data_IF_140068764149
#
_entry.id   IF_140068764149
#
_cell.length_a   1.000
_cell.length_b   1.000
_cell.length_c   1.000
_cell.angle_alpha   90.00
_cell.angle_beta   90.00
_cell.angle_gamma   90.00
#
_symmetry.space_group_name_H-M   'P 1'
#
loop_
_entity.id
_entity.type
_entity.pdbx_description
1 polymer ?
#
# COMPACT_ATOMS: atom_id res chain seq x y z
N UNK A 1 27.20 17.48 -1.26
CA UNK A 1 25.69 18.30 -0.82
C UNK A 1 26.08 18.84 0.27
N UNK A 2 26.15 19.97 0.53
CA UNK A 2 25.74 20.90 1.84
C UNK A 2 24.58 20.79 2.11
N UNK A 3 24.66 20.19 3.74
CA UNK A 3 23.78 20.11 4.54
C UNK A 3 23.85 20.78 5.85
N UNK A 4 22.43 21.85 5.36
CA UNK A 4 22.30 22.79 6.51
C UNK A 4 21.41 22.39 7.79
N UNK A 5 22.14 22.51 8.78
CA UNK A 5 21.56 22.31 9.86
C UNK A 5 20.34 23.05 10.23
N UNK A 6 19.14 22.17 10.98
CA UNK A 6 17.64 22.89 11.17
C UNK A 6 18.23 23.01 12.87
N UNK A 7 18.70 24.59 13.53
CA UNK A 7 18.73 24.55 14.54
C UNK A 7 17.71 25.23 15.28
N UNK A 8 16.47 25.21 15.36
CA UNK A 8 15.77 25.99 15.53
C UNK A 8 14.75 24.79 16.50
N UNK A 9 14.93 24.73 17.98
CA UNK A 9 14.24 24.24 18.59
C UNK A 9 14.51 23.91 19.87
N UNK A 10 14.82 24.58 21.28
CA UNK A 10 15.57 24.47 22.09
C UNK A 10 14.72 23.54 23.30
N UNK A 11 15.56 22.21 23.70
CA UNK A 11 14.60 21.27 24.55
C UNK A 11 16.04 20.39 25.08
N UNK A 12 16.54 20.33 26.03
CA UNK A 12 17.70 19.64 26.51
C UNK A 12 16.53 18.43 27.20
N UNK A 13 17.80 16.94 26.55
CA UNK A 13 17.51 15.78 27.09
C UNK A 13 18.21 14.83 26.78
N UNK A 14 19.54 14.46 27.28
CA UNK A 14 20.67 13.37 26.78
C UNK A 14 19.87 12.33 27.06
N UNK A 15 19.57 11.60 25.87
CA UNK A 15 19.17 10.22 25.78
C UNK A 15 19.20 9.44 24.27
N UNK A 16 19.45 10.18 23.11
CA UNK A 16 19.37 10.07 22.03
C UNK A 16 20.66 10.37 20.94
N UNK A 17 20.52 9.18 19.94
CA UNK A 17 22.08 9.16 19.33
C UNK A 17 22.46 10.52 18.57
N UNK A 18 23.18 11.09 18.04
CA UNK A 18 23.50 12.39 17.18
C UNK A 18 23.18 12.40 16.06
N UNK A 19 22.69 11.43 15.41
CA UNK A 19 22.27 10.79 14.14
C UNK A 19 20.82 11.18 13.80
N UNK A 20 19.87 10.88 15.16
CA UNK A 20 18.28 10.94 14.75
C UNK A 20 18.23 12.37 14.77
N UNK A 21 17.77 13.32 14.11
CA UNK A 21 17.07 14.46 13.95
C UNK A 21 16.46 14.71 14.51
N UNK A 22 15.84 16.31 15.12
CA UNK A 22 14.78 16.39 15.99
C UNK A 22 13.71 16.18 15.55
N UNK A 23 13.34 16.23 14.26
CA UNK A 23 11.71 16.04 13.61
C UNK A 23 11.58 14.95 13.73
N UNK A 24 12.58 13.92 14.02
CA UNK A 24 12.39 12.26 14.27
C UNK A 24 11.24 12.03 16.05
N UNK A 25 11.83 12.75 16.88
CA UNK A 25 11.37 12.52 18.18
C UNK A 25 10.31 12.43 18.53
N UNK A 26 9.38 12.59 18.25
CA UNK A 26 7.70 12.23 18.79
C UNK A 26 7.16 10.65 17.95
N UNK A 27 8.23 10.21 16.67
CA UNK A 27 7.70 9.48 15.85
C UNK A 27 8.47 7.92 15.64
N UNK A 28 9.84 8.42 16.18
CA UNK A 28 10.72 7.48 15.72
C UNK A 28 11.38 6.69 17.08
N UNK A 29 11.77 5.52 17.26
CA UNK A 29 12.39 5.24 18.52
C UNK A 29 13.69 4.05 18.21
N UNK A 30 14.58 4.34 18.71
CA UNK A 30 16.04 3.62 18.23
C UNK A 30 15.97 2.36 18.98
N UNK A 31 15.98 1.15 19.11
CA UNK A 31 16.22 0.13 19.94
C UNK A 31 17.97 0.03 20.44
N UNK A 32 17.73 -0.86 21.75
CA UNK A 32 19.27 -1.26 21.95
C UNK A 32 19.86 -2.21 20.58
N UNK A 33 18.82 -2.73 20.03
CA UNK A 33 19.43 -3.60 19.14
C UNK A 33 20.39 -2.70 17.43
N UNK A 34 20.14 -1.23 17.65
CA UNK A 34 20.29 -0.57 16.42
C UNK A 34 19.12 -0.49 15.26
N UNK A 35 17.83 -1.10 15.79
CA UNK A 35 16.81 -0.81 14.65
C UNK A 35 16.00 0.40 14.88
N UNK A 36 15.65 0.88 14.27
CA UNK A 36 14.80 1.91 13.89
C UNK A 36 13.29 2.14 13.91
N UNK A 37 12.17 2.18 14.73
CA UNK A 37 11.18 1.94 15.08
C UNK A 37 10.10 3.42 14.54
N UNK A 38 9.69 3.55 13.85
CA UNK A 38 8.75 4.46 13.28
C UNK A 38 7.20 4.23 13.44
N UNK A 39 6.57 4.79 14.93
CA UNK A 39 5.30 4.82 15.28
C UNK A 39 4.19 6.01 15.04
N UNK A 40 2.77 5.66 14.63
CA UNK A 40 1.89 6.91 15.50
C UNK A 40 2.35 8.27 16.53
N UNK A 41 2.10 9.18 16.09
CA UNK A 41 2.14 10.13 17.34
C UNK A 41 1.87 9.70 18.24
N UNK A 42 2.73 10.03 19.36
CA UNK A 42 2.24 9.61 20.99
C UNK A 42 0.76 10.58 21.22
N UNK A 43 0.73 11.34 20.68
CA UNK A 43 -1.40 11.92 20.89
C UNK A 43 -1.76 10.59 20.36
N UNK A 44 -2.03 10.38 19.05
CA UNK A 44 -2.77 8.79 18.47
C UNK A 44 -2.84 7.77 19.35
N UNK A 45 -1.47 7.72 19.48
CA UNK A 45 -1.60 6.30 20.85
C UNK A 45 -2.22 6.23 22.21
N UNK A 46 -2.17 7.26 22.30
CA UNK A 46 -2.74 7.38 23.95
C UNK A 46 -4.53 7.27 23.59
N UNK A 47 -4.79 8.31 22.59
CA UNK A 47 -6.14 8.20 22.26
C UNK A 47 -6.34 7.17 21.67
N UNK A 48 -5.92 5.66 21.16
CA UNK A 48 -6.35 4.27 21.20
C UNK A 48 -6.06 3.61 21.95
N UNK A 49 -5.08 3.69 23.14
CA UNK A 49 -5.40 3.50 24.28
C UNK A 49 -6.88 3.44 25.24
N UNK A 50 -7.05 4.75 25.09
CA UNK A 50 -8.12 5.28 25.50
C UNK A 50 -9.46 4.37 24.87
N UNK A 51 -9.29 4.40 23.79
CA UNK A 51 -10.62 3.48 22.95
C UNK A 51 -10.30 2.18 23.35
N UNK A 52 -9.18 1.36 23.44
CA UNK A 52 -9.43 0.16 24.35
C UNK A 52 -9.87 -0.07 25.42
N UNK A 53 -9.27 0.55 26.51
CA UNK A 53 -9.20 0.87 27.51
C UNK A 53 -11.18 1.05 28.28
N UNK A 54 -11.69 1.95 27.31
CA UNK A 54 -13.35 1.82 27.38
C UNK A 54 -13.92 0.97 26.33
N UNK A 55 -13.57 0.69 25.33
CA UNK A 55 -14.33 -0.21 24.44
C UNK A 55 -14.41 -1.29 24.64
N UNK A 56 -13.08 -2.03 25.03
CA UNK A 56 -12.54 -3.74 25.57
C UNK A 56 -13.95 -3.94 26.69
N UNK A 57 -13.95 -3.25 27.66
CA UNK A 57 -14.94 -3.28 28.92
C UNK A 57 -16.50 -3.05 28.41
N UNK A 58 -16.40 -2.11 27.82
CA UNK A 58 -17.86 -1.68 26.94
C UNK A 58 -17.80 -2.81 26.23
N UNK A 59 -17.24 -3.78 25.20
CA UNK A 59 -17.60 -5.27 24.68
C UNK A 59 -17.92 -6.41 25.30
N UNK A 60 -16.78 -6.29 26.54
CA UNK A 60 -17.35 -7.62 27.66
C UNK A 60 -18.66 -7.41 27.96
N UNK A 61 -18.71 -6.78 29.05
CA UNK A 61 -20.13 -6.20 29.69
C UNK A 61 -21.63 -6.04 28.59
N UNK A 62 -21.65 -5.98 27.46
CA UNK A 62 -22.21 -5.95 26.56
C UNK A 62 -23.34 -7.31 25.90
N UNK A 63 -21.83 -7.81 25.82
CA UNK A 63 -21.65 -9.44 25.12
C UNK A 63 -21.85 -10.11 26.10
N UNK A 64 -21.63 -10.34 28.07
CA UNK A 64 -22.04 -10.93 28.77
C UNK A 64 -23.53 -11.51 28.75
N UNK A 65 -23.89 -10.85 28.36
CA UNK A 65 -25.85 -11.26 27.91
C UNK A 65 -26.39 -11.95 26.58
N UNK A 66 -25.28 -11.86 25.73
CA UNK A 66 -25.75 -12.60 24.80
C UNK A 66 -25.14 -14.52 24.74
N UNK A 67 -24.60 -14.58 25.84
CA UNK A 67 -24.25 -15.92 26.39
C UNK A 67 -24.87 -16.57 27.38
N UNK A 68 -26.36 -15.81 27.89
CA UNK A 68 -27.00 -16.18 28.31
C UNK A 68 -28.15 -16.95 27.68
N UNK A 69 -28.75 -18.39 28.22
CA UNK A 69 -29.71 -18.72 27.69
C UNK A 69 -30.90 -18.38 28.27
N UNK A 70 -31.21 -17.38 29.20
CA UNK A 70 -32.52 -16.14 29.26
C UNK A 70 -32.73 -15.47 28.80
N UNK A 71 -31.97 -14.60 28.02
CA UNK A 71 -31.63 -13.26 27.27
C UNK A 71 -32.94 -12.79 26.10
N UNK A 72 -33.92 -12.20 26.25
CA UNK A 72 -34.80 -12.23 25.54
C UNK A 72 -34.49 -11.50 24.05
N UNK A 73 -35.29 -11.53 22.91
CA UNK A 73 -34.81 -11.52 21.77
C UNK A 73 -34.63 -9.91 21.51
N UNK A 74 -34.82 -8.88 22.51
CA UNK A 74 -34.47 -7.21 22.55
C UNK A 74 -33.41 -7.04 22.96
N UNK A 75 -32.76 -7.51 24.52
CA UNK A 75 -31.82 -7.39 24.98
C UNK A 75 -30.83 -8.03 24.25
N UNK A 76 -31.11 -9.43 23.46
CA UNK A 76 -30.10 -9.53 22.40
C UNK A 76 -29.52 -8.36 21.34
N UNK A 77 -30.45 -8.35 20.68
CA UNK A 77 -30.11 -6.93 19.90
C UNK A 77 -29.72 -5.51 20.21
N UNK A 78 -30.23 -5.13 21.43
CA UNK A 78 -29.72 -3.98 22.04
C UNK A 78 -28.13 -4.43 22.25
N UNK A 79 -28.02 -5.00 23.04
CA UNK A 79 -26.19 -6.00 23.38
C UNK A 79 -25.81 -6.21 21.80
N UNK A 80 -26.01 -6.32 20.95
CA UNK A 80 -25.75 -6.38 19.51
C UNK A 80 -24.97 -4.92 19.18
N UNK A 81 -26.13 -3.99 19.49
CA UNK A 81 -25.75 -2.66 18.96
C UNK A 81 -24.84 -1.97 19.59
N UNK A 82 -24.70 -2.40 20.99
CA UNK A 82 -23.56 -1.77 21.74
C UNK A 82 -21.97 -2.21 21.81
N UNK A 83 -22.25 -3.65 21.00
CA UNK A 83 -21.11 -4.42 20.81
C UNK A 83 -20.57 -4.50 19.58
N UNK A 84 -20.72 -4.05 18.68
CA UNK A 84 -20.79 -3.23 17.35
C UNK A 84 -20.16 -1.92 17.61
N UNK A 85 -20.61 -1.12 18.44
CA UNK A 85 -20.71 -0.37 18.85
C UNK A 85 -18.89 0.52 19.50
N UNK A 86 -19.15 -0.53 20.42
CA UNK A 86 -17.78 -0.57 21.10
C UNK A 86 -16.90 -1.40 20.25
N UNK A 87 -17.41 -2.83 19.67
CA UNK A 87 -15.83 -3.14 18.60
C UNK A 87 -15.52 -2.15 17.41
N UNK A 88 -16.37 -1.45 17.15
CA UNK A 88 -15.91 -1.12 15.71
C UNK A 88 -14.43 0.28 16.41
N UNK A 89 -14.22 0.99 17.22
CA UNK A 89 -13.19 1.81 17.86
C UNK A 89 -12.18 1.01 18.51
N UNK A 90 -12.48 -0.06 18.92
CA UNK A 90 -11.45 -0.94 19.76
C UNK A 90 -10.15 -1.58 17.97
N UNK A 91 -10.83 -2.16 16.93
CA UNK A 91 -10.84 -2.49 16.07
C UNK A 91 -9.62 -1.35 15.31
N UNK A 92 -10.18 -0.05 15.30
CA UNK A 92 -8.92 0.67 14.88
C UNK A 92 -8.35 1.03 15.79
N UNK A 93 -8.42 0.98 17.57
CA UNK A 93 -7.18 1.07 18.21
C UNK A 93 -6.09 0.26 17.99
N UNK A 94 -6.54 -1.22 18.13
CA UNK A 94 -5.79 -1.98 17.76
C UNK A 94 -4.80 -1.96 16.33
N UNK A 95 -5.65 -1.50 15.62
CA UNK A 95 -5.28 -1.15 13.88
C UNK A 95 -3.95 -0.13 14.22
N UNK A 96 -4.23 0.95 15.11
CA UNK A 96 -3.62 2.08 15.19
C UNK A 96 -2.69 1.51 15.95
N UNK A 97 -2.45 1.06 17.11
CA UNK A 97 -1.14 0.21 17.84
C UNK A 97 -0.40 -0.74 17.30
N UNK A 98 -0.68 -1.27 16.63
CA UNK A 98 -0.30 -2.58 15.62
C UNK A 98 0.25 -1.56 14.59
N UNK A 99 0.36 -0.71 14.16
CA UNK A 99 1.07 -0.12 12.62
C UNK A 99 1.95 0.34 12.79
N UNK A 100 3.39 -0.22 12.50
CA UNK A 100 4.98 0.11 12.93
C UNK A 100 5.56 -0.21 11.76
N UNK A 101 6.92 0.78 11.20
CA UNK A 101 7.69 0.44 10.28
C UNK A 101 8.97 0.24 11.06
N UNK A 102 9.58 -0.62 11.18
CA UNK A 102 11.35 -1.37 11.67
C UNK A 102 12.13 -1.17 10.32
N UNK A 103 12.90 0.12 10.84
CA UNK A 103 14.16 -0.19 9.55
C UNK A 103 15.46 -1.00 10.49
N UNK A 104 15.82 -1.82 9.91
CA UNK A 104 16.89 -2.52 9.86
C UNK A 104 17.85 -2.87 8.83
N UNK A 105 19.12 -3.35 9.13
CA UNK A 105 20.27 -3.46 8.24
C UNK A 105 19.81 -4.37 6.95
N UNK A 106 18.81 -5.31 7.41
CA UNK A 106 18.17 -6.41 6.49
C UNK A 106 17.39 -5.92 5.29
N UNK A 107 16.69 -4.02 5.72
CA UNK A 107 15.81 -3.66 4.98
C UNK A 107 14.99 -3.09 5.96
N UNK A 108 13.25 -2.66 5.44
CA UNK A 108 12.09 -2.22 6.07
C UNK A 108 11.27 -3.20 6.07
N UNK A 109 11.01 -3.34 7.51
CA UNK A 109 9.54 -3.98 7.58
C UNK A 109 8.82 -3.29 8.24
N UNK A 110 7.37 -3.37 7.63
CA UNK A 110 6.19 -2.82 7.69
C UNK A 110 5.18 -3.74 8.43
N UNK A 111 4.99 -3.24 9.62
CA UNK A 111 3.44 -4.18 10.37
C UNK A 111 2.14 -3.21 10.17
N UNK A 112 1.17 -3.95 9.91
CA UNK A 112 0.04 -3.54 10.06
C UNK A 112 -1.01 -4.34 10.66
N UNK A 113 -2.23 -4.40 10.80
CA UNK A 113 -3.30 -5.06 11.70
C UNK A 113 -2.69 -6.81 11.13
N UNK A 114 -3.17 -6.67 9.81
CA UNK A 114 -3.19 -8.35 9.43
C UNK A 114 -2.11 -8.28 8.54
N UNK A 115 -1.23 -7.81 8.37
CA UNK A 115 0.31 -8.40 7.65
C UNK A 115 1.55 -7.50 7.87
N UNK A 116 2.49 -8.53 7.67
CA UNK A 116 3.88 -7.94 8.12
C UNK A 116 4.32 -8.13 6.61
N UNK A 117 4.59 -7.10 6.37
CA UNK A 117 5.76 -6.85 4.90
C UNK A 117 7.06 -6.12 4.81
N UNK A 118 8.04 -7.34 4.21
CA UNK A 118 9.65 -7.13 4.67
C UNK A 118 9.71 -6.65 3.26
N UNK A 119 10.39 -5.30 2.46
CA UNK A 119 11.38 -5.13 1.90
C UNK A 119 12.81 -4.80 1.77
N UNK A 120 13.72 -5.49 1.39
CA UNK A 120 14.96 -5.49 1.39
C UNK A 120 15.35 -4.31 0.83
N UNK A 121 16.13 -3.81 1.06
CA UNK A 121 17.06 -2.50 0.81
C UNK A 121 17.58 -2.48 -0.96
N UNK A 122 18.01 -3.21 -1.38
CA UNK A 122 17.85 -3.99 -2.65
C UNK A 122 17.17 -3.56 -3.91
N UNK A 123 15.53 -3.68 -3.11
CA UNK A 123 14.23 -3.17 -3.62
C UNK A 123 13.68 -1.60 -3.28
N UNK A 124 14.41 -1.07 -2.64
CA UNK A 124 13.63 0.49 -1.59
C UNK A 124 14.99 0.79 -1.99
N UNK A 125 16.26 1.10 -2.05
CA UNK A 125 17.38 2.01 -1.44
C UNK A 125 17.50 3.33 -1.94
N UNK A 126 16.74 3.83 -3.31
CA UNK A 126 16.83 5.36 -3.96
C UNK A 126 15.67 5.99 -3.64
N UNK A 127 14.72 5.39 -3.36
CA UNK A 127 12.99 6.19 -3.34
C UNK A 127 12.03 6.10 -1.92
N UNK A 128 12.42 7.15 -1.06
CA UNK A 128 11.97 7.02 0.16
C UNK A 128 11.18 8.58 -0.82
N UNK A 129 9.72 8.94 -0.93
CA UNK A 129 8.70 10.62 -1.70
C UNK A 129 8.22 10.57 -0.61
N UNK A 130 7.52 11.89 -0.82
CA UNK A 130 6.65 11.90 0.40
C UNK A 130 5.13 11.73 -0.69
N UNK A 131 4.38 11.39 -0.13
CA UNK A 131 2.62 11.70 -0.57
C UNK A 131 1.85 12.72 0.08
N UNK A 132 1.99 13.88 -0.09
CA UNK A 132 0.86 14.90 0.42
C UNK A 132 -0.24 14.43 -0.14
N UNK A 133 -1.13 13.76 0.78
CA UNK A 133 -2.50 13.96 0.59
C UNK A 133 -3.26 15.65 0.32
N UNK A 134 -3.14 16.29 -0.13
CA UNK A 134 -3.92 17.34 -0.61
C UNK A 134 -5.48 17.07 -0.77
N UNK A 135 -6.36 17.27 0.46
CA UNK A 135 -7.96 17.09 -0.14
C UNK A 135 -8.61 18.21 -0.68
N UNK A 136 -7.71 19.16 -1.36
CA UNK A 136 -7.93 19.81 -2.28
C UNK A 136 -7.84 19.79 -3.63
N UNK A 137 -8.54 18.72 -4.48
CA UNK A 137 -8.90 18.97 -5.82
C UNK A 137 -10.24 19.73 -6.13
N UNK A 138 -10.69 20.47 -5.15
CA UNK A 138 -12.41 21.37 -5.50
C UNK A 138 -11.65 22.48 -5.24
N UNK A 139 -11.56 23.43 -6.10
CA UNK A 139 -11.49 24.78 -6.04
C UNK A 139 -11.92 25.99 -5.34
N UNK A 140 -12.24 25.69 -3.79
CA UNK A 140 -13.05 26.55 -3.16
C UNK A 140 -12.71 26.35 -2.49
N UNK A 141 -12.90 27.19 -1.20
CA UNK A 141 -13.40 27.80 0.13
C UNK A 141 -12.69 27.57 1.32
N UNK A 142 -11.84 28.97 2.04
CA UNK A 142 -11.40 29.07 3.28
C UNK A 142 -11.74 27.95 3.99
N UNK A 143 -11.24 27.03 4.46
CA UNK A 143 -11.92 26.21 5.53
C UNK A 143 -10.57 25.44 6.14
N UNK A 144 -10.11 25.42 7.16
CA UNK A 144 -9.09 24.88 8.17
C UNK A 144 -8.03 23.71 7.82
N UNK A 145 -6.98 23.98 7.03
CA UNK A 145 -6.43 22.90 6.39
C UNK A 145 -5.70 21.71 7.15
N UNK A 146 -6.41 20.63 6.91
CA UNK A 146 -5.57 19.39 7.16
C UNK A 146 -5.03 18.82 6.34
N UNK A 147 -3.83 19.65 6.33
CA UNK A 147 -2.48 18.61 5.23
C UNK A 147 -2.23 17.38 5.92
N UNK A 148 -2.28 16.10 5.63
CA UNK A 148 -1.85 14.81 6.44
C UNK A 148 -0.29 14.16 4.92
N UNK A 149 0.71 14.55 5.22
CA UNK A 149 1.97 14.35 4.82
C UNK A 149 2.06 12.38 5.43
N UNK A 150 2.13 11.63 4.61
CA UNK A 150 2.73 10.77 4.90
C UNK A 150 4.45 10.11 3.72
N UNK A 151 5.02 9.98 4.54
CA UNK A 151 6.59 8.90 4.04
C UNK A 151 6.30 7.95 3.01
N UNK A 152 6.19 7.70 1.66
CA UNK A 152 5.89 6.66 1.15
C UNK A 152 7.09 6.10 0.17
N UNK A 153 7.09 5.14 -0.26
CA UNK A 153 7.82 4.31 -0.51
C UNK A 153 7.57 4.35 -2.00
N UNK A 154 7.79 4.91 -2.73
CA UNK A 154 7.59 4.58 -4.80
C UNK A 154 7.94 2.92 -4.70
N UNK A 155 6.95 2.29 -5.72
CA UNK A 155 6.85 1.29 -5.94
C UNK A 155 6.79 0.78 -7.25
N UNK A 156 7.94 0.52 -8.15
CA UNK A 156 8.17 0.73 -9.62
C UNK A 156 7.33 2.21 -10.31
N UNK A 157 6.55 2.78 -9.98
CA UNK A 157 5.49 3.84 -11.06
C UNK A 157 5.31 5.05 -9.89
N UNK A 158 4.74 5.89 -10.09
CA UNK A 158 4.58 7.05 -9.21
C UNK A 158 2.86 6.86 -8.65
N UNK A 159 2.49 6.38 -9.27
CA UNK A 159 0.86 5.95 -8.91
C UNK A 159 0.84 4.99 -8.06
N UNK A 160 2.35 4.05 -7.62
CA UNK A 160 2.21 3.26 -6.58
C UNK A 160 3.10 3.56 -5.45
N UNK A 161 2.88 4.19 -4.89
CA UNK A 161 3.23 4.48 -3.39
C UNK A 161 2.76 3.84 -2.61
N UNK A 162 4.07 2.77 -1.85
CA UNK A 162 3.60 2.04 -0.37
C UNK A 162 3.75 3.09 0.57
N UNK A 163 2.81 3.15 1.27
CA UNK A 163 2.92 4.08 2.92
C UNK A 163 3.41 3.52 4.26
N UNK A 164 4.00 4.49 4.61
CA UNK A 164 4.51 3.41 5.61
C UNK A 164 3.75 3.69 6.61
N UNK A 165 3.65 2.37 7.58
CA UNK A 165 2.26 2.51 8.13
C UNK A 165 3.16 3.26 9.61
N UNK A 166 2.16 3.87 10.48
CA UNK A 166 3.02 5.18 11.76
C UNK A 166 3.62 6.28 11.11
N UNK A 167 4.00 6.26 10.04
CA UNK A 167 4.78 8.05 9.81
C UNK A 167 3.85 8.85 8.96
N UNK A 168 2.60 9.30 9.55
CA UNK A 168 1.99 10.22 9.51
C UNK A 168 2.48 11.73 9.97
N UNK A 169 2.62 12.49 9.07
CA UNK A 169 3.22 13.54 9.89
C UNK A 169 2.00 14.95 9.15
N UNK A 170 1.17 15.87 10.48
CA UNK A 170 0.23 16.58 10.23
C UNK A 170 -1.42 16.19 10.96
N UNK A 171 -1.14 16.53 11.70
CA UNK A 171 -2.73 16.44 12.47
C UNK A 171 -2.55 17.79 12.87
N UNK A 172 -1.77 19.02 13.07
CA UNK A 172 -1.90 20.25 13.60
C UNK A 172 -1.87 21.33 12.88
N UNK A 173 -2.74 22.30 13.15
CA UNK A 173 -3.12 23.40 12.88
C UNK A 173 -1.75 23.91 11.74
N UNK A 174 -1.07 23.81 10.62
CA UNK A 174 0.62 24.47 10.06
C UNK A 174 0.76 23.96 8.92
N UNK A 175 1.54 24.59 8.31
CA UNK A 175 2.56 23.80 7.37
C UNK A 175 3.09 22.49 7.60
N UNK A 176 2.43 21.39 7.29
CA UNK A 176 3.21 20.12 7.77
C UNK A 176 4.23 19.43 6.60
N UNK A 177 4.31 20.14 5.61
CA UNK A 177 5.32 19.80 3.98
C UNK A 177 7.02 19.67 4.63
N UNK A 178 7.45 20.89 5.41
CA UNK A 178 8.39 21.51 5.95
C UNK A 178 8.73 20.42 6.90
N UNK A 179 8.07 19.94 7.96
CA UNK A 179 8.09 18.75 8.91
C UNK A 179 8.32 17.83 8.46
N UNK A 180 7.89 17.57 7.40
CA UNK A 180 8.38 16.06 6.44
C UNK A 180 9.18 16.02 5.40
N UNK A 181 9.35 17.17 4.77
CA UNK A 181 10.86 16.86 4.21
C UNK A 181 11.91 17.19 4.95
N UNK A 182 11.71 18.21 6.26
CA UNK A 182 12.75 17.73 6.94
C UNK A 182 12.71 16.15 7.79
N UNK A 183 11.74 15.37 8.25
CA UNK A 183 11.51 13.81 8.50
C UNK A 183 12.61 13.40 7.41
N UNK A 184 11.82 13.34 6.47
CA UNK A 184 12.77 12.54 4.90
C UNK A 184 14.01 12.60 5.01
N UNK A 185 14.80 13.82 4.89
CA UNK A 185 16.03 14.30 4.59
C UNK A 185 16.84 13.52 6.22
N UNK A 186 16.04 13.88 7.15
CA UNK A 186 16.89 13.10 8.67
C UNK A 186 16.98 11.32 8.35
N UNK A 187 15.59 11.01 7.78
CA UNK A 187 15.87 9.50 7.82
C UNK A 187 16.47 8.60 7.01
N UNK A 188 16.66 9.82 5.50
CA UNK A 188 17.89 9.36 4.60
C UNK A 188 19.37 9.65 5.28
N UNK A 189 19.50 10.64 5.86
CA UNK A 189 20.99 10.58 6.48
C UNK A 189 21.13 9.61 7.68
N UNK A 190 20.10 9.10 7.99
CA UNK A 190 20.04 8.36 9.10
C UNK A 190 20.49 6.43 8.58
N UNK A 191 20.41 6.72 7.62
CA UNK A 191 20.38 5.21 6.38
C UNK A 191 21.44 5.37 6.01
N UNK A 192 21.84 6.40 5.21
CA UNK A 192 23.26 6.97 4.79
C UNK A 192 24.65 6.82 5.73
N UNK A 193 24.39 6.98 6.89
CA UNK A 193 24.83 7.24 8.36
C UNK A 193 25.22 5.67 8.56
N UNK A 194 24.52 4.87 8.55
CA UNK A 194 24.32 3.86 9.52
C UNK A 194 24.86 2.54 7.74
N UNK A 195 24.75 2.81 6.62
CA UNK A 195 25.50 2.23 5.93
C UNK A 195 24.64 1.48 5.36
N UNK A 196 23.31 1.42 5.19
CA UNK A 196 22.63 0.21 4.86
C UNK A 196 22.01 0.34 3.47
N UNK A 197 22.09 1.49 2.64
CA UNK A 197 22.60 1.44 1.33
C UNK A 197 23.23 0.73 0.37
N UNK A 198 22.39 0.22 -0.43
CA UNK A 198 22.96 -0.50 -1.27
C UNK A 198 24.32 -0.09 -2.07
N UNK A 199 25.60 -0.39 -1.52
CA UNK A 199 26.50 -0.43 -2.37
C UNK A 199 26.40 -1.18 -3.74
N UNK A 200 26.65 0.08 -5.21
CA UNK A 200 26.51 0.47 -6.47
C UNK A 200 27.31 -0.86 -6.76
N UNK A 201 28.66 -1.67 -6.11
CA UNK A 201 28.99 -3.36 -6.17
C UNK A 201 27.92 -4.23 -5.95
N UNK A 202 27.18 -4.37 -5.32
CA UNK A 202 26.14 -5.31 -4.95
C UNK A 202 25.18 -5.45 -6.10
N UNK A 203 24.68 -4.40 -6.77
CA UNK A 203 23.71 -4.09 -8.00
C UNK A 203 23.76 -4.53 -9.04
N UNK A 204 25.25 -4.76 -9.14
CA UNK A 204 26.51 -5.53 -10.25
C UNK A 204 26.46 -7.00 -10.55
N UNK A 205 25.90 -7.65 -9.63
CA UNK A 205 25.75 -9.43 -9.83
C UNK A 205 24.46 -9.57 -10.24
N UNK A 206 24.34 -10.47 -10.91
CA UNK A 206 22.74 -11.33 -11.25
C UNK A 206 22.29 -11.81 -9.79
N UNK A 207 21.25 -11.92 -9.68
CA UNK A 207 20.29 -12.53 -8.53
C UNK A 207 20.22 -13.95 -8.80
N UNK A 208 20.41 -15.28 -8.15
CA UNK A 208 20.52 -16.52 -8.64
C UNK A 208 19.25 -16.61 -8.35
N UNK A 209 18.12 -16.10 -7.30
CA UNK A 209 16.56 -16.25 -7.49
C UNK A 209 16.08 -16.08 -8.50
N UNK A 210 16.36 -14.69 -8.78
CA UNK A 210 16.06 -14.48 -10.01
C UNK A 210 15.86 -14.65 -11.76
N UNK A 211 16.88 -15.50 -11.64
CA UNK A 211 17.72 -16.03 -13.06
C UNK A 211 17.02 -17.44 -12.89
N UNK A 212 16.73 -18.35 -11.75
CA UNK A 212 15.83 -19.34 -11.82
C UNK A 212 14.87 -19.59 -11.92
N UNK A 213 13.84 -18.00 -11.08
CA UNK A 213 12.53 -18.22 -11.41
C UNK A 213 12.06 -18.24 -12.70
N UNK A 214 12.99 -17.04 -13.81
CA UNK A 214 13.15 -16.73 -15.16
C UNK A 214 12.48 -17.99 -15.70
N UNK A 215 13.83 -18.97 -15.26
CA UNK A 215 13.52 -20.43 -16.00
C UNK A 215 12.71 -21.49 -15.05
N UNK A 216 11.78 -20.93 -14.40
CA UNK A 216 10.78 -21.70 -13.71
C UNK A 216 9.24 -21.48 -14.36
N UNK A 217 9.96 -20.52 -15.30
CA UNK A 217 8.09 -20.13 -16.23
C UNK A 217 7.26 -21.75 -16.29
N UNK A 218 5.77 -21.75 -16.60
CA UNK A 218 4.60 -22.57 -16.73
C UNK A 218 4.39 -22.36 -18.11
N UNK A 219 5.29 -22.10 -19.03
CA UNK A 219 5.11 -21.16 -20.29
C UNK A 219 5.25 -22.43 -21.34
N UNK A 220 5.17 -23.94 -21.64
CA UNK A 220 4.21 -25.13 -21.73
C UNK A 220 2.63 -24.70 -21.73
N UNK A 221 2.04 -24.73 -20.60
CA UNK A 221 0.66 -24.90 -20.52
C UNK A 221 0.13 -23.73 -20.61
N UNK A 222 0.39 -22.54 -20.74
CA UNK A 222 0.40 -21.16 -21.17
C UNK A 222 0.43 -21.26 -23.14
N UNK A 223 1.17 -21.43 -23.38
CA UNK A 223 1.22 -21.52 -25.00
C UNK A 223 0.17 -22.35 -25.30
N UNK A 224 -0.54 -23.40 -25.11
CA UNK A 224 -1.06 -24.37 -25.41
C UNK A 224 -2.81 -23.15 -25.30
N UNK A 225 -2.60 -21.96 -25.32
CA UNK A 225 -4.01 -21.46 -24.96
C UNK A 225 -3.96 -20.65 -25.32
N UNK A 226 -5.28 -20.46 -26.55
CA UNK A 226 -5.60 -19.39 -27.49
C UNK A 226 -5.66 -18.02 -27.33
N UNK A 227 -5.85 -17.50 -25.52
CA UNK A 227 -5.25 -16.43 -24.96
C UNK A 227 -5.37 -16.70 -23.90
N UNK A 228 -4.71 -15.24 -23.39
CA UNK A 228 -3.97 -15.68 -21.73
C UNK A 228 -4.86 -14.79 -21.00
N UNK A 229 -5.81 -15.11 -19.87
CA UNK A 229 -6.82 -13.92 -18.95
C UNK A 229 -5.97 -13.97 -17.95
N UNK A 230 -5.63 -12.68 -17.14
CA UNK A 230 -5.10 -12.63 -15.98
C UNK A 230 -6.15 -11.41 -15.19
N UNK A 231 -6.25 -12.02 -14.23
CA UNK A 231 -7.26 -11.35 -13.24
C UNK A 231 -7.09 -11.29 -11.60
N UNK A 232 -6.10 -11.19 -11.63
CA UNK A 232 -4.96 -10.86 -10.47
C UNK A 232 -5.34 -9.84 -9.35
N UNK A 233 -5.89 -9.17 -8.30
CA UNK A 233 -5.91 -8.32 -7.64
C UNK A 233 -5.20 -7.71 -7.40
N UNK A 234 -4.94 -6.24 -7.30
CA UNK A 234 -3.89 -5.58 -6.75
C UNK A 234 -4.10 -5.97 -5.28
N UNK A 235 -4.05 -6.65 -4.47
CA UNK A 235 -3.94 -7.47 -3.15
C UNK A 235 -3.70 -6.33 -2.29
N UNK A 236 -2.19 -5.28 -2.58
CA UNK A 236 -1.49 -4.64 -1.67
C UNK A 236 -2.54 -3.45 -1.38
N UNK A 237 -2.85 -2.84 -2.72
CA UNK A 237 -3.80 -1.72 -2.75
C UNK A 237 -5.14 -1.68 -2.10
N UNK A 238 -5.47 -3.20 -2.12
CA UNK A 238 -6.98 -3.81 -1.47
C UNK A 238 -6.58 -3.86 -0.11
N UNK A 239 -6.00 -4.12 0.33
CA UNK A 239 -5.22 -4.32 1.89
C UNK A 239 -4.68 -2.73 2.09
N UNK A 240 -4.30 -1.81 1.60
CA UNK A 240 -4.34 -0.57 2.02
C UNK A 240 -5.41 -0.27 2.62
N UNK A 241 -6.50 0.12 1.18
CA UNK A 241 -7.97 0.72 1.55
C UNK A 241 -8.53 0.22 2.41
N UNK A 242 -8.86 -1.03 2.71
CA UNK A 242 -9.27 -1.88 3.98
C UNK A 242 -8.31 -1.32 5.58
N UNK A 243 -7.22 -1.13 5.24
CA UNK A 243 -6.81 -0.69 6.60
C UNK A 243 -6.43 0.64 6.77
N UNK A 244 -6.71 1.65 5.89
CA UNK A 244 -6.62 3.07 5.92
C UNK A 244 -8.13 3.38 6.52
N UNK A 245 -9.03 2.53 6.68
CA UNK A 245 -10.16 3.28 7.20
C UNK A 245 -11.45 2.37 6.60
N UNK A 246 -11.61 1.77 5.32
CA UNK A 246 -12.15 1.13 4.51
C UNK A 246 -13.00 -0.02 5.33
N UNK A 247 -12.09 -0.14 6.45
CA UNK A 247 -12.96 -1.60 7.53
C UNK A 247 -13.90 -0.90 8.05
N UNK A 248 -13.34 0.31 8.51
CA UNK A 248 -13.82 1.49 9.52
C UNK A 248 -15.05 1.73 9.07
N UNK A 249 -15.16 2.20 7.97
CA UNK A 249 -16.57 2.44 7.34
C UNK A 249 -16.83 1.85 6.57
N UNK A 250 -16.66 0.61 6.02
CA UNK A 250 -17.65 -0.57 5.74
C UNK A 250 -18.20 -0.95 7.34
N UNK A 251 -17.30 -1.19 8.49
CA UNK A 251 -18.04 -1.53 9.45
C UNK A 251 -19.29 -0.82 10.25
N UNK A 252 -19.11 0.92 10.36
CA UNK A 252 -19.92 1.29 10.50
C UNK A 252 -21.19 1.12 9.46
N UNK A 253 -21.09 1.31 8.06
CA UNK A 253 -22.21 1.24 7.27
C UNK A 253 -23.00 0.02 7.63
N UNK A 254 -22.25 -1.32 7.68
CA UNK A 254 -22.96 -2.52 8.07
C UNK A 254 -24.04 -2.16 9.26
N UNK A 255 -23.42 -1.36 10.57
CA UNK A 255 -23.96 -0.95 11.70
C UNK A 255 -25.44 0.07 11.41
N UNK A 256 -24.97 1.10 10.54
CA UNK A 256 -26.49 1.41 10.20
C UNK A 256 -27.50 1.19 9.55
N UNK A 257 -26.73 -0.25 8.54
CA UNK A 257 -28.03 -0.86 8.20
C UNK A 257 -28.61 -1.92 9.19
N UNK A 258 -28.06 -1.91 10.13
CA UNK A 258 -28.50 -3.48 11.22
C UNK A 258 -29.19 -2.43 12.02
N UNK A 259 -29.13 -0.94 12.34
CA UNK A 259 -29.65 -0.22 12.92
C UNK A 259 -31.43 0.45 12.24
N UNK A 260 -30.70 0.67 10.97
CA UNK A 260 -32.38 1.10 10.33
C UNK A 260 -33.47 -0.26 9.88
N UNK A 261 -32.75 -1.29 9.74
CA UNK A 261 -33.40 -2.46 10.03
C UNK A 261 -34.13 -3.48 10.59
N UNK A 262 -33.36 -2.89 12.02
CA UNK A 262 -34.55 -3.35 12.85
C UNK A 262 -35.23 -2.85 13.51
N UNK A 263 -35.44 -1.36 13.39
CA UNK A 263 -36.07 -0.12 14.06
C UNK A 263 -37.38 -0.36 12.90
N UNK A 264 -37.10 -0.69 11.68
CA UNK A 264 -38.26 -1.05 10.57
C UNK A 264 -39.17 -2.19 10.37
N UNK A 265 -38.26 -3.35 10.77
CA UNK A 265 -38.48 -4.42 10.79
C UNK A 265 -38.74 -5.26 11.66
N UNK A 266 -38.75 -5.08 13.09
CA UNK A 266 -38.57 -5.89 13.58
C UNK A 266 -38.99 -5.09 15.51
N UNK A 267 -39.25 -3.92 15.43
CA UNK A 267 -40.19 -3.40 16.27
C UNK A 267 -41.91 -2.74 15.98
N UNK A 268 -42.31 -4.09 17.36
CA UNK A 268 -43.34 -4.35 17.23
C UNK A 268 -44.75 -3.11 17.49
N UNK A 269 -43.49 -2.45 18.21
CA UNK A 269 -44.28 -1.13 18.75
C UNK A 269 -44.90 -0.09 17.85
N UNK A 270 -46.27 0.36 17.48
CA UNK A 270 -45.92 1.49 16.69
C UNK A 270 -45.15 2.67 16.73
N UNK A 271 -44.70 2.67 16.00
CA UNK A 271 -42.79 3.89 15.32
C UNK A 271 -44.02 4.88 15.13
N UNK A 272 -42.93 5.54 16.07
CA UNK A 272 -43.39 7.33 15.90
C UNK A 272 -42.64 7.64 14.35
N UNK A 273 -43.11 8.98 14.17
CA UNK A 273 -43.06 9.47 13.05
C UNK A 273 -41.57 9.81 12.84
N UNK A 274 -40.60 9.92 13.63
CA UNK A 274 -39.14 10.69 13.80
C UNK A 274 -38.56 9.17 13.79
N UNK A 275 -39.27 7.99 14.26
CA UNK A 275 -38.43 6.48 14.91
C UNK A 275 -38.15 6.38 13.09
N UNK A 276 -39.19 6.32 12.41
CA UNK A 276 -39.45 6.16 11.08
C UNK A 276 -38.71 6.76 9.91
N UNK A 277 -38.46 7.73 10.34
CA UNK A 277 -37.41 9.21 9.85
C UNK A 277 -35.97 8.65 9.83
N UNK A 278 -35.70 8.38 11.81
CA UNK A 278 -34.41 7.87 11.41
C UNK A 278 -33.77 6.79 11.43
N UNK A 279 -35.02 5.52 10.93
CA UNK A 279 -34.86 4.20 10.62
C UNK A 279 -34.20 4.44 9.42
N UNK A 280 -35.18 5.19 8.16
CA UNK A 280 -34.79 5.25 6.57
C UNK A 280 -33.41 6.14 6.64
N UNK A 281 -32.96 7.07 7.31
CA UNK A 281 -32.04 7.79 7.86
C UNK A 281 -30.78 7.21 7.84
N UNK A 282 -30.75 5.74 8.78
CA UNK A 282 -29.46 5.19 9.25
C UNK A 282 -29.36 3.90 7.81
N UNK A 283 -30.69 3.51 6.99
CA UNK A 283 -30.12 2.79 6.23
C UNK A 283 -30.06 3.62 4.33
N UNK A 284 -30.45 4.70 4.42
CA UNK A 284 -29.42 5.58 3.31
C UNK A 284 -28.22 5.69 3.76
N UNK A 285 -27.57 6.52 4.92
CA UNK A 285 -26.21 6.21 5.25
C UNK A 285 -25.44 5.34 5.26
N UNK A 286 -25.74 3.78 5.82
CA UNK A 286 -24.92 2.47 5.26
C UNK A 286 -24.71 2.35 4.43
N UNK A 287 -25.27 2.60 3.13
CA UNK A 287 -24.27 2.27 1.70
C UNK A 287 -23.88 3.69 0.88
N UNK A 288 -24.32 4.89 1.75
CA UNK A 288 -23.37 5.87 1.60
C UNK A 288 -21.88 5.82 2.17
N UNK A 289 -21.73 5.44 2.92
CA UNK A 289 -20.74 5.22 3.90
C UNK A 289 -19.48 4.10 3.79
N UNK A 290 -20.56 3.00 2.87
CA UNK A 290 -19.85 1.97 2.50
C UNK A 290 -19.50 2.27 0.61
N UNK A 291 -19.94 2.89 0.20
CA UNK A 291 -19.45 3.09 -1.31
C UNK A 291 -18.58 3.48 -2.13
N UNK A 292 -17.51 4.52 -1.31
CA UNK A 292 -16.23 4.91 -1.62
C UNK A 292 -15.19 3.70 -1.43
N UNK A 293 -15.32 2.99 -0.27
CA UNK A 293 -14.35 1.60 0.32
C UNK A 293 -14.82 0.90 -1.03
N UNK A 294 -16.14 0.48 -1.08
CA UNK A 294 -16.17 -0.85 -2.10
C UNK A 294 -15.92 -0.29 -3.17
N UNK A 295 -16.09 1.17 -4.19
CA UNK A 295 -15.69 1.67 -5.03
C UNK A 295 -14.39 1.36 -5.67
N UNK A 296 -13.31 2.01 -4.59
CA UNK A 296 -11.87 2.02 -4.32
C UNK A 296 -11.39 0.47 -4.93
N UNK A 297 -11.65 -0.15 -3.62
CA UNK A 297 -11.80 -1.61 -3.92
C UNK A 297 -11.92 -2.43 -4.96
N UNK A 298 -13.29 -1.61 -6.01
CA UNK A 298 -13.52 -2.70 -7.11
C UNK A 298 -12.50 -2.01 -8.29
N UNK A 299 -12.07 -0.73 -7.82
CA UNK A 299 -11.21 -0.52 -9.31
C UNK A 299 -9.54 -1.63 -9.23
N UNK A 300 -9.54 -2.31 -7.92
CA UNK A 300 -8.27 -3.00 -7.62
C UNK A 300 -8.46 -4.21 -8.40
N UNK A 301 -9.95 -4.82 -9.22
CA UNK A 301 -9.79 -6.17 -9.77
C UNK A 301 -9.98 -5.95 -11.55
N UNK A 302 -8.40 -5.31 -12.17
CA UNK A 302 -8.74 -5.26 -13.26
C UNK A 302 -7.78 -6.56 -14.09
N UNK A 303 -9.04 -6.41 -15.18
CA UNK A 303 -8.91 -7.69 -15.99
C UNK A 303 -7.50 -7.55 -17.20
N UNK A 304 -6.58 -8.32 -17.31
CA UNK A 304 -5.54 -8.13 -18.37
C UNK A 304 -5.76 -9.21 -19.36
N UNK A 305 -6.20 -8.86 -20.34
CA UNK A 305 -6.36 -10.18 -21.35
C UNK A 305 -5.04 -9.51 -22.68
N UNK A 306 -4.71 -10.70 -22.92
CA UNK A 306 -3.32 -11.31 -23.74
C UNK A 306 -3.55 -11.76 -25.02
N UNK A 307 -3.66 -11.07 -26.27
CA UNK A 307 -3.80 -11.52 -27.66
C UNK A 307 -3.01 -11.28 -28.72
N UNK A 308 -3.08 -12.21 -29.95
CA UNK A 308 -2.45 -11.71 -31.16
C UNK A 308 -1.93 -10.33 -31.63
N UNK A 309 -3.14 -9.35 -30.83
CA UNK A 309 -3.59 -8.40 -31.61
C UNK A 309 -2.75 -7.20 -30.61
N UNK A 310 -2.72 -7.66 -29.43
CA UNK A 310 -1.76 -7.11 -28.17
C UNK A 310 -2.12 -7.64 -26.97
N UNK A 311 -1.73 -6.55 -25.94
CA UNK A 311 -1.80 -6.82 -24.67
C UNK A 311 -2.78 -5.97 -23.95
N UNK A 312 -4.05 -6.24 -23.31
CA UNK A 312 -5.28 -5.18 -22.99
C UNK A 312 -5.47 -5.43 -21.38
N UNK A 313 -5.34 -3.59 -21.06
CA UNK A 313 -5.63 -4.02 -19.51
C UNK A 313 -6.88 -3.19 -19.46
N UNK A 314 -8.10 -4.19 -19.05
CA UNK A 314 -9.32 -2.83 -18.46
C UNK A 314 -9.60 -2.33 -19.78
N UNK A 315 -9.56 -0.82 -20.21
CA UNK A 315 -10.06 -0.35 -21.18
C UNK A 315 -8.73 0.34 -22.50
N UNK A 316 -7.50 -0.10 -21.48
CA UNK A 316 -6.61 0.33 -22.12
C UNK A 316 -5.93 -1.30 -23.22
N UNK A 317 -4.90 -0.78 -24.32
CA UNK A 317 -4.63 -1.52 -24.84
C UNK A 317 -3.04 -1.33 -25.16
N UNK A 318 -2.16 -2.21 -25.36
CA UNK A 318 -0.76 -1.91 -25.99
C UNK A 318 -0.47 -2.73 -27.16
N UNK A 319 0.23 -2.33 -27.51
CA UNK A 319 0.88 -3.55 -29.33
C UNK A 319 1.87 -3.96 -28.48
N UNK A 320 2.06 -5.31 -28.96
CA UNK A 320 3.24 -5.79 -28.90
C UNK A 320 4.72 -5.49 -28.63
N UNK A 321 5.47 -5.35 -27.20
CA UNK A 321 7.03 -5.00 -27.60
C UNK A 321 7.90 -5.52 -28.60
N UNK A 322 8.48 -4.63 -29.45
CA UNK A 322 9.23 -5.18 -30.14
C UNK A 322 10.79 -6.11 -29.55
N UNK A 323 10.84 -6.00 -28.50
CA UNK A 323 12.06 -6.30 -27.17
C UNK A 323 11.60 -7.19 -26.12
N UNK A 324 12.48 -8.15 -25.79
CA UNK A 324 12.15 -8.73 -24.79
C UNK A 324 12.21 -7.81 -23.33
N UNK A 325 13.03 -6.92 -23.69
CA UNK A 325 13.48 -5.67 -22.51
C UNK A 325 12.13 -4.85 -22.72
N UNK A 326 11.46 -4.76 -23.81
CA UNK A 326 10.20 -3.89 -23.43
C UNK A 326 8.81 -4.62 -22.67
N UNK A 327 9.11 -5.43 -22.08
CA UNK A 327 8.18 -6.72 -20.86
C UNK A 327 9.26 -6.56 -19.69
N UNK A 328 8.97 -5.63 -18.69
CA UNK A 328 9.97 -5.63 -17.53
C UNK A 328 8.88 -5.85 -16.01
N UNK A 329 9.42 -6.45 -14.50
CA UNK A 329 8.96 -5.99 -13.41
C UNK A 329 9.96 -5.15 -12.64
N UNK A 330 8.32 -3.85 -12.33
CA UNK A 330 9.20 -3.12 -11.49
C UNK A 330 8.48 -3.08 -10.15
N UNK A 331 8.64 -3.55 -9.13
CA UNK A 331 8.15 -3.38 -7.81
C UNK A 331 7.68 -4.94 -7.36
N UNK A 332 6.42 -4.71 -7.62
CA UNK A 332 5.57 -5.95 -7.35
C UNK A 332 4.36 -6.08 -8.48
N UNK A 333 4.95 -5.18 -9.57
CA UNK A 333 4.35 -5.31 -10.89
C UNK A 333 4.56 -5.26 -12.49
N UNK A 334 4.14 -5.33 -13.68
CA UNK A 334 5.08 -5.93 -14.76
C UNK A 334 4.45 -4.60 -15.35
N UNK A 335 5.16 -4.42 -16.37
CA UNK A 335 5.12 -3.38 -17.34
C UNK A 335 5.47 -3.65 -18.61
N UNK A 336 4.57 -2.81 -19.87
CA UNK A 336 4.78 -2.64 -21.11
C UNK A 336 5.56 -1.89 -21.64
N UNK A 337 6.29 -1.33 -22.41
CA UNK A 337 6.76 -0.02 -22.98
C UNK A 337 6.26 -0.08 -23.90
N UNK A 338 5.79 1.06 -24.64
CA UNK A 338 5.10 1.54 -25.73
C UNK A 338 6.26 1.50 -26.55
N UNK A 339 6.26 1.92 -27.57
CA UNK A 339 7.39 2.54 -28.68
C UNK A 339 7.62 4.15 -28.99
N UNK A 340 7.37 4.74 -27.90
CA UNK A 340 7.46 6.32 -28.12
C UNK A 340 7.72 6.15 -26.11
N UNK A 341 8.45 5.04 -25.51
CA UNK A 341 8.97 5.41 -24.26
C UNK A 341 8.11 5.54 -22.97
N UNK A 342 6.65 5.43 -23.40
CA UNK A 342 5.49 5.49 -21.96
C UNK A 342 5.59 4.19 -21.53
N UNK A 343 5.13 3.61 -20.24
CA UNK A 343 4.85 2.47 -19.72
C UNK A 343 3.36 2.45 -19.39
N UNK A 344 2.94 1.07 -19.43
CA UNK A 344 1.77 0.47 -19.22
C UNK A 344 1.72 -0.34 -17.89
N UNK A 345 1.38 -0.56 -16.59
CA UNK A 345 1.05 -1.55 -15.55
C UNK A 345 -0.03 -2.53 -16.31
N UNK A 346 0.67 -3.98 -16.52
CA UNK A 346 -0.46 -4.84 -16.42
C UNK A 346 -0.93 -4.72 -15.29
N UNK A 347 -2.02 -3.96 -14.37
CA UNK A 347 -2.17 -3.97 -13.41
C UNK A 347 -3.94 -5.51 -13.67
N UNK A 348 -3.61 -6.68 -12.81
CA UNK A 348 -4.81 -7.73 -13.04
C UNK A 348 -3.47 -8.87 -13.42
N UNK A 349 -2.18 -9.01 -13.86
CA UNK A 349 -1.06 -9.93 -13.92
C UNK A 349 -0.23 -10.28 -12.44
N UNK A 350 -0.55 -9.35 -11.50
CA UNK A 350 0.49 -9.32 -10.35
C UNK A 350 0.16 -10.73 -9.62
N UNK A 351 0.35 -10.83 -8.47
CA UNK A 351 0.65 -12.28 -7.35
C UNK A 351 -0.11 -11.92 -6.30
N UNK A 352 -0.61 -12.84 -5.66
CA UNK A 352 -1.66 -12.75 -4.35
C UNK A 352 -0.84 -12.87 -3.31
N UNK A 353 0.00 -13.79 -2.90
CA UNK A 353 1.19 -13.99 -1.60
C UNK A 353 2.31 -14.63 -1.91
N UNK A 354 2.63 -14.03 -1.08
CA UNK A 354 4.59 -14.67 -0.58
C UNK A 354 4.93 -13.50 0.21
N UNK A 355 6.40 -13.76 0.45
CA UNK A 355 7.41 -12.52 0.73
C UNK A 355 7.55 -11.49 -0.76
N UNK A 356 8.52 -10.58 -0.62
CA UNK A 356 8.21 -9.08 -1.94
C UNK A 356 9.35 -10.05 -2.65
N UNK A 357 9.93 -10.56 -2.46
CA UNK A 357 10.90 -11.59 -3.35
C UNK A 357 9.93 -12.82 -4.15
N UNK A 358 9.64 -13.65 -3.21
CA UNK A 358 8.89 -14.42 -3.43
C UNK A 358 7.67 -14.15 -5.18
N UNK A 359 6.86 -13.01 -4.78
CA UNK A 359 5.94 -12.09 -5.38
C UNK A 359 7.10 -11.29 -6.71
N UNK A 360 7.91 -11.01 -7.09
CA UNK A 360 8.94 -10.75 -7.92
C UNK A 360 9.68 -11.68 -8.61
N UNK A 361 9.83 -13.17 -7.90
CA UNK A 361 10.11 -14.41 -8.82
C UNK A 361 8.87 -14.96 -9.28
N UNK A 362 7.80 -15.06 -8.59
CA UNK A 362 6.64 -15.27 -9.97
C UNK A 362 5.98 -14.40 -10.86
N UNK A 363 6.48 -12.99 -10.67
CA UNK A 363 6.16 -12.11 -11.41
C UNK A 363 7.33 -12.19 -12.37
N UNK A 364 8.42 -12.35 -12.50
CA UNK A 364 9.76 -12.38 -13.23
C UNK A 364 9.23 -13.37 -14.39
N UNK A 365 8.80 -14.82 -13.74
CA UNK A 365 8.21 -16.20 -14.34
C UNK A 365 7.01 -15.70 -14.87
N UNK A 366 6.32 -14.94 -14.55
CA UNK A 366 4.81 -14.75 -15.41
C UNK A 366 5.28 -13.60 -16.57
N UNK A 367 5.73 -12.83 -16.39
CA UNK A 367 6.52 -11.73 -17.68
C UNK A 367 7.25 -12.29 -18.61
N UNK A 368 8.17 -14.05 -18.24
CA UNK A 368 8.70 -14.12 -19.35
C UNK A 368 7.63 -15.61 -19.91
N UNK A 369 6.86 -16.01 -18.88
CA UNK A 369 5.61 -16.68 -19.73
C UNK A 369 4.79 -15.92 -21.00
N UNK A 370 4.53 -14.74 -20.80
CA UNK A 370 3.52 -13.72 -21.58
C UNK A 370 4.50 -13.49 -22.58
N UNK A 371 5.40 -13.23 -22.85
CA UNK A 371 6.73 -12.87 -24.00
C UNK A 371 6.50 -14.43 -24.57
N UNK A 372 7.34 -15.39 -24.17
CA UNK A 372 7.48 -16.71 -24.89
C UNK A 372 5.80 -17.42 -25.92
N UNK A 373 4.84 -16.69 -25.13
CA UNK A 373 3.57 -16.54 -25.54
C UNK A 373 3.31 -16.20 -26.65
N UNK A 374 3.64 -14.85 -26.77
CA UNK A 374 3.37 -13.84 -27.67
C UNK A 374 4.49 -14.22 -28.99
N UNK A 375 6.14 -15.02 -28.67
CA UNK A 375 6.77 -15.45 -29.57
C UNK A 375 6.14 -16.66 -30.23
N UNK A 376 5.46 -17.59 -29.40
CA UNK A 376 5.02 -19.16 -29.89
C UNK A 376 4.32 -18.82 -31.05
N UNK A 377 2.79 -17.54 -30.56
CA UNK A 377 1.97 -17.32 -31.50
C UNK A 377 2.24 -16.23 -32.53
N UNK A 378 3.14 -15.94 -32.84
CA UNK A 378 3.74 -15.10 -34.21
C UNK A 378 3.80 -13.99 -33.63
N UNK A 379 3.04 -12.99 -32.47
CA UNK A 379 2.08 -12.08 -32.01
C UNK A 379 3.31 -10.61 -31.92
N UNK A 380 4.58 -11.49 -31.63
CA UNK A 380 6.17 -10.80 -31.30
C UNK A 380 7.49 -11.63 -31.75
N UNK A 381 8.90 -10.91 -32.04
CA UNK A 381 9.50 -11.58 -32.19
C UNK A 381 11.07 -10.71 -31.28
N UNK A 382 11.82 -10.97 -30.71
CA UNK A 382 13.24 -10.44 -31.01
C UNK A 382 13.36 -9.73 -32.07
N UNK A 383 13.61 -8.43 -31.73
CA UNK A 383 14.35 -7.57 -32.76
C UNK A 383 15.77 -7.23 -31.97
N UNK A 384 15.66 -7.29 -30.62
CA UNK A 384 17.18 -6.31 -30.44
C UNK A 384 16.99 -4.77 -30.26
N UNK A 385 15.85 -4.01 -30.35
CA UNK A 385 15.42 -3.10 -30.18
C UNK A 385 15.19 -2.28 -28.75
N UNK A 386 16.53 -1.58 -28.14
CA UNK A 386 15.59 -1.30 -26.50
C UNK A 386 15.42 0.08 -26.81
N UNK A 387 14.10 0.17 -26.15
CA UNK A 387 13.47 1.57 -26.38
C UNK A 387 13.56 2.15 -24.67
N UNK A 388 14.08 2.98 -24.70
CA UNK A 388 14.49 3.51 -23.31
C UNK A 388 12.91 4.47 -22.78
N UNK A 389 12.85 4.43 -21.64
CA UNK A 389 11.40 4.98 -20.59
C UNK A 389 11.90 6.57 -20.68
N UNK A 390 11.10 7.40 -20.96
CA UNK A 390 10.88 8.66 -20.19
C UNK A 390 10.74 8.99 -19.21
N UNK A 391 10.42 8.35 -18.05
CA UNK A 391 11.05 8.10 -16.45
C UNK A 391 11.88 7.72 -16.44
N UNK A 392 13.08 8.65 -15.53
CA UNK A 392 14.44 8.03 -15.36
C UNK A 392 14.52 6.79 -14.50
N UNK A 393 13.17 7.10 -13.11
CA UNK A 393 13.16 6.24 -11.96
C UNK A 393 12.82 5.19 -12.90
N UNK A 394 11.74 4.81 -13.72
CA UNK A 394 11.06 3.53 -14.08
C UNK A 394 12.58 3.12 -15.31
N UNK A 395 13.05 3.53 -15.39
CA UNK A 395 14.70 2.85 -16.55
C UNK A 395 15.24 2.67 -15.52
N UNK A 396 15.86 3.17 -14.37
CA UNK A 396 16.96 2.87 -13.57
C UNK A 396 16.28 1.75 -12.80
N UNK A 397 14.90 1.03 -12.44
CA UNK A 397 14.62 0.34 -12.04
C UNK A 397 14.63 -1.32 -12.74
N UNK A 398 14.17 -1.03 -13.93
CA UNK A 398 14.66 -1.47 -15.37
C UNK A 398 15.87 -2.07 -15.76
N UNK A 399 16.52 -1.71 -15.50
CA UNK A 399 17.84 -1.67 -16.04
C UNK A 399 18.74 -2.66 -14.44
N UNK A 400 18.04 -2.49 -13.39
CA UNK A 400 18.47 -3.18 -12.02
C UNK A 400 17.76 -4.41 -12.08
N UNK A 401 16.51 -4.55 -12.32
CA UNK A 401 16.07 -6.07 -13.00
C UNK A 401 16.51 -6.59 -13.58
N UNK A 402 17.05 -6.06 -15.11
CA UNK A 402 17.37 -6.23 -16.62
C UNK A 402 19.06 -7.03 -15.83
N UNK A 403 19.50 -6.65 -15.27
CA UNK A 403 20.94 -6.79 -14.66
C UNK A 403 20.57 -7.97 -13.56
N UNK A 404 19.58 -7.94 -12.86
CA UNK A 404 19.42 -9.07 -11.60
C UNK A 404 18.74 -10.56 -12.47
N UNK A 405 18.38 -10.40 -13.43
CA UNK A 405 17.77 -11.57 -14.27
C UNK A 405 18.48 -11.94 -15.58
N UNK A 406 20.02 -11.62 -15.59
CA UNK A 406 21.11 -11.98 -16.56
C UNK A 406 20.61 -11.54 -17.73
N UNK A 407 19.72 -10.14 -18.25
CA UNK A 407 19.84 -9.73 -19.58
C UNK A 407 20.81 -8.47 -19.63
N UNK A 408 21.44 -8.87 -20.97
CA UNK A 408 22.91 -7.79 -21.26
C UNK A 408 22.08 -6.88 -21.31
N UNK A 409 22.55 -5.75 -20.36
CA UNK A 409 22.30 -4.58 -20.42
C UNK A 409 23.06 -3.15 -21.88
N UNK A 410 22.32 -3.14 -22.42
CA UNK A 410 23.29 -2.16 -23.35
C UNK A 410 23.91 -0.77 -22.55
N UNK A 411 25.21 -1.21 -22.60
CA UNK A 411 25.57 0.61 -21.68
C UNK A 411 25.02 1.96 -22.58
N UNK A 412 25.02 2.66 -21.17
CA UNK A 412 24.43 3.94 -21.28
C UNK A 412 25.33 4.48 -22.28
N UNK A 413 25.54 4.75 -23.65
CA UNK A 413 26.15 5.55 -24.23
C UNK A 413 26.90 5.14 -25.96
N UNK A 414 26.42 3.43 -26.32
CA UNK A 414 26.30 3.35 -27.68
C UNK A 414 24.92 3.48 -28.56
N UNK A 415 25.67 4.75 -29.57
CA UNK A 415 24.87 4.95 -30.98
C UNK A 415 24.28 3.49 -31.43
N UNK A 416 23.49 3.64 -31.76
CA UNK A 416 22.63 2.65 -32.77
C UNK A 416 23.35 2.59 -34.23
#
# INVERSE_FOLDING_TARGET
MEWRDNDRGGGRGNLFDETLGKSLRWWATETADGRLLLRRSVMIRCCALVALVVGVPGMIYNALPLMSPYITDYEVKDAMIWVILFGIPVVWAINTLRRRTVLSKDGITMRRLLFTERCPWASVGSRFTLSTLNLTDAPSSYGGFIERTRITIENGDDDDTIRLPGCVIGMTWGSSEDRASAAVGDLQYYIFARGWSVSEDAAVSEDPHLVAARGRHRAEKMVQRSRLVFCTPLWRRVKEHLCNGGLFLIGMGVLFMVMGGQQLFFETKPLSGSDIAFAVFCLLLGPVTMAYPLYKISECFQRVTVDEQGIRVGRRSCVWPQSRSGLFVAGDRIFVVHGNGRHLALDGAGVTWGSFQRRQEQLVARCEAIWLWGVAHGATGETGRYVPLANVGMQEEREILERGIGLAVPHRGQPA
#
